data_IF_010660440854
#
_entry.id   IF_010660440854
#
_cell.length_a   1.000
_cell.length_b   1.000
_cell.length_c   1.000
_cell.angle_alpha   90.00
_cell.angle_beta   90.00
_cell.angle_gamma   90.00
#
_symmetry.space_group_name_H-M   'P 1'
#
loop_
_entity.id
_entity.type
_entity.pdbx_description
1 polymer ?
#
# COMPACT_ATOMS: atom_id res chain seq x y z
N UNK A 1 -4.05 7.29 18.40
CA UNK A 1 -4.22 8.62 18.66
C UNK A 1 -3.72 9.36 17.45
N UNK A 2 -4.49 10.23 16.59
CA UNK A 2 -3.87 10.88 15.26
C UNK A 2 -3.40 12.52 15.94
N UNK A 3 -1.97 12.74 15.64
CA UNK A 3 -1.10 13.87 15.77
C UNK A 3 -1.08 14.60 14.80
N UNK A 4 -1.64 15.74 14.85
CA UNK A 4 -1.61 17.23 13.47
C UNK A 4 -0.22 18.12 13.63
N UNK A 5 0.22 18.59 12.51
CA UNK A 5 0.70 19.59 12.61
C UNK A 5 0.74 20.37 11.43
N UNK A 6 1.34 21.67 11.53
CA UNK A 6 1.61 22.71 10.54
C UNK A 6 2.91 22.34 9.37
N UNK A 7 2.91 23.27 8.70
CA UNK A 7 3.77 23.13 7.34
C UNK A 7 5.21 23.48 8.27
N UNK A 8 5.35 24.18 9.51
CA UNK A 8 6.40 24.55 10.47
C UNK A 8 6.84 23.41 11.42
N UNK A 9 6.04 22.36 11.62
CA UNK A 9 5.82 21.39 12.44
C UNK A 9 5.23 21.31 13.61
N UNK A 10 4.48 22.71 13.86
CA UNK A 10 3.86 23.11 15.30
C UNK A 10 2.30 22.38 14.95
N UNK A 11 2.12 21.78 16.53
CA UNK A 11 1.56 20.58 16.91
C UNK A 11 0.12 21.62 16.78
N UNK A 12 -0.80 20.93 16.09
CA UNK A 12 -1.88 21.96 15.90
C UNK A 12 -3.27 20.87 16.82
N UNK A 13 -2.83 19.96 17.26
CA UNK A 13 -4.04 19.02 17.73
C UNK A 13 -3.61 17.59 17.62
N UNK A 14 -4.68 16.50 18.31
CA UNK A 14 -4.81 15.69 18.14
C UNK A 14 -5.82 14.96 18.47
N UNK A 15 -6.53 13.76 17.32
CA UNK A 15 -7.53 13.19 17.35
C UNK A 15 -7.76 11.56 17.45
N UNK A 16 -9.34 11.44 18.25
CA UNK A 16 -9.08 10.05 18.30
C UNK A 16 -8.39 9.19 19.47
N UNK A 17 -9.23 8.24 20.15
CA UNK A 17 -8.39 7.13 20.88
C UNK A 17 -8.74 5.77 20.19
N UNK A 18 -7.83 4.73 21.28
CA UNK A 18 -8.55 3.17 21.03
C UNK A 18 -9.47 3.16 21.19
N UNK A 19 -10.67 2.47 20.45
CA UNK A 19 -12.06 2.28 21.03
C UNK A 19 -12.94 1.85 19.68
N UNK A 20 -14.15 1.91 19.71
CA UNK A 20 -15.13 1.35 18.70
C UNK A 20 -16.23 2.73 18.05
N UNK A 21 -16.37 3.71 19.48
CA UNK A 21 -17.71 4.80 19.26
C UNK A 21 -16.92 5.97 17.84
N UNK A 22 -18.18 6.75 18.00
CA UNK A 22 -17.41 7.94 16.69
C UNK A 22 -16.12 8.42 17.14
N UNK A 23 -15.62 8.66 16.30
CA UNK A 23 -13.85 9.27 16.80
C UNK A 23 -13.07 8.20 17.16
N UNK A 24 -13.57 7.01 17.28
CA UNK A 24 -12.68 6.04 18.20
C UNK A 24 -11.79 4.99 16.72
N UNK A 25 -10.81 4.45 17.43
CA UNK A 25 -10.27 3.22 16.34
C UNK A 25 -9.56 2.01 17.18
N UNK A 26 -10.48 1.20 16.51
CA UNK A 26 -9.31 -0.39 16.78
C UNK A 26 -7.85 0.02 15.81
N UNK A 27 -7.87 0.01 14.97
CA UNK A 27 -6.73 0.03 14.01
C UNK A 27 -6.74 1.51 13.15
N UNK A 28 -5.64 2.03 13.56
CA UNK A 28 -4.89 2.83 12.23
C UNK A 28 -3.89 2.61 12.22
N UNK A 29 -4.35 2.58 10.28
CA UNK A 29 -3.88 2.01 9.56
C UNK A 29 -2.96 2.63 8.35
N UNK A 30 -2.19 2.20 7.49
CA UNK A 30 -2.11 3.00 6.23
C UNK A 30 -3.09 3.64 5.17
N UNK A 31 -4.29 3.26 5.26
CA UNK A 31 -5.50 4.03 4.41
C UNK A 31 -5.56 5.32 4.93
N UNK A 32 -5.61 6.69 4.33
CA UNK A 32 -5.49 7.53 4.89
C UNK A 32 -5.32 8.08 3.91
N UNK A 33 -6.08 9.84 3.87
CA UNK A 33 -5.84 10.70 2.83
C UNK A 33 -6.77 12.13 3.09
N UNK A 34 -7.03 12.78 1.89
CA UNK A 34 -7.33 14.26 2.07
C UNK A 34 -8.45 14.37 0.68
N UNK A 35 -10.02 14.69 1.56
CA UNK A 35 -10.80 15.02 0.61
C UNK A 35 -11.20 16.17 0.44
N UNK A 36 -10.43 17.49 -0.35
CA UNK A 36 -10.87 18.77 0.38
C UNK A 36 -9.86 19.00 1.70
N UNK A 37 -10.53 19.72 2.05
CA UNK A 37 -10.33 20.13 3.85
C UNK A 37 -10.53 18.97 4.45
N UNK A 38 -10.91 17.55 4.15
CA UNK A 38 -11.59 16.65 4.78
C UNK A 38 -10.25 16.20 5.18
N UNK A 39 -9.80 15.42 6.06
CA UNK A 39 -8.87 14.28 6.62
C UNK A 39 -9.85 13.11 6.78
N UNK A 40 -9.23 11.94 6.08
CA UNK A 40 -10.23 10.69 6.18
C UNK A 40 -8.75 9.29 6.63
N UNK A 41 -9.10 8.41 7.79
CA UNK A 41 -8.40 7.61 8.44
C UNK A 41 -9.44 6.32 8.52
N UNK A 42 -9.14 5.19 7.38
CA UNK A 42 -9.67 4.07 7.53
C UNK A 42 -9.42 2.92 8.82
N UNK A 43 -10.29 2.74 9.36
CA UNK A 43 -10.39 1.66 10.42
C UNK A 43 -10.65 0.44 10.06
N UNK A 44 -9.19 -0.88 9.35
CA UNK A 44 -9.33 -1.89 8.51
C UNK A 44 -10.66 -3.03 9.32
N UNK A 45 -10.38 -2.80 11.22
CA UNK A 45 -11.19 -3.88 11.65
C UNK A 45 -12.52 -3.34 11.81
N UNK A 46 -13.18 -2.00 11.70
CA UNK A 46 -14.44 -1.60 11.99
C UNK A 46 -15.17 -1.23 10.16
N UNK A 47 -14.26 -1.89 9.65
CA UNK A 47 -14.73 -1.73 8.08
C UNK A 47 -15.48 -0.57 7.68
N UNK A 48 -14.20 0.94 8.18
CA UNK A 48 -14.93 1.89 8.17
C UNK A 48 -13.90 3.59 7.83
N UNK A 49 -14.26 4.40 7.94
CA UNK A 49 -13.46 5.38 7.44
C UNK A 49 -13.86 6.54 8.08
N UNK A 50 -13.33 7.34 9.26
CA UNK A 50 -13.33 8.44 10.07
C UNK A 50 -13.49 9.61 9.36
N UNK A 51 -14.11 10.68 9.46
CA UNK A 51 -13.55 11.86 8.45
C UNK A 51 -13.04 12.76 9.47
N UNK A 52 -11.99 13.82 9.78
CA UNK A 52 -11.90 14.86 10.14
C UNK A 52 -11.55 15.63 9.86
N UNK A 53 -12.20 17.18 10.28
CA UNK A 53 -12.84 18.72 9.35
C UNK A 53 -11.05 19.54 9.66
N UNK A 54 -10.98 20.56 9.49
CA UNK A 54 -10.00 21.56 9.88
C UNK A 54 -9.60 21.96 10.86
N UNK A 55 -10.96 21.86 11.81
CA UNK A 55 -10.69 22.04 13.19
C UNK A 55 -10.27 20.88 13.87
N UNK A 56 -10.57 19.68 13.30
CA UNK A 56 -9.79 18.55 13.84
C UNK A 56 -10.98 18.08 15.03
N UNK A 57 -12.31 18.45 14.46
CA UNK A 57 -13.72 18.13 14.76
C UNK A 57 -14.34 16.55 13.79
N UNK A 58 -15.06 15.80 14.10
CA UNK A 58 -15.38 14.63 13.74
C UNK A 58 -16.55 15.05 12.39
N UNK A 59 -16.16 15.34 11.01
CA UNK A 59 -16.92 15.50 10.59
C UNK A 59 -17.98 14.62 9.97
N UNK A 60 -17.86 13.01 10.30
CA UNK A 60 -18.65 12.12 10.31
C UNK A 60 -17.67 10.43 10.10
N UNK A 61 -18.89 9.77 9.72
CA UNK A 61 -18.01 8.13 9.48
C UNK A 61 -18.92 7.49 8.00
N UNK A 62 -17.79 7.37 7.63
CA UNK A 62 -17.92 6.04 6.07
C UNK A 62 -17.66 4.70 6.48
N UNK A 63 -19.14 4.49 6.24
CA UNK A 63 -19.05 2.97 6.45
C UNK A 63 -18.32 2.23 4.92
N UNK A 64 -18.07 1.11 5.14
CA UNK A 64 -17.72 0.37 3.69
C UNK A 64 -18.97 -0.52 3.88
N UNK A 65 -19.63 -0.33 2.49
CA UNK A 65 -20.91 -1.08 2.14
C UNK A 65 -20.93 -2.31 2.09
N UNK A 66 -22.04 -2.87 2.42
CA UNK A 66 -21.88 -4.53 1.96
C UNK A 66 -21.56 -4.71 0.37
N UNK A 67 -20.50 -4.92 -0.11
CA UNK A 67 -20.22 -5.15 -1.55
C UNK A 67 -20.57 -6.59 -1.72
N UNK A 68 -21.08 -6.68 -3.07
CA UNK A 68 -21.74 -7.65 -3.70
C UNK A 68 -21.17 -8.59 -4.91
N UNK A 69 -21.07 -10.44 -4.64
CA UNK A 69 -21.70 -11.08 -3.56
C UNK A 69 -21.14 -10.88 -2.18
N UNK A 70 -22.03 -10.90 -1.06
CA UNK A 70 -22.02 -11.11 -0.13
C UNK A 70 -21.01 -11.64 0.44
N UNK A 71 -19.62 -11.87 1.02
CA UNK A 71 -18.67 -12.67 1.49
C UNK A 71 -17.64 -13.16 0.60
N UNK A 72 -18.08 -13.02 -0.62
CA UNK A 72 -17.10 -12.66 -2.05
C UNK A 72 -15.40 -11.81 -1.24
N UNK A 73 -15.57 -11.32 -0.65
CA UNK A 73 -14.06 -10.39 -0.39
C UNK A 73 -13.44 -10.80 1.43
N UNK A 74 -12.40 -10.63 1.13
CA UNK A 74 -11.62 -10.70 2.58
C UNK A 74 -10.68 -9.77 2.92
N UNK A 75 -11.09 -9.11 3.86
CA UNK A 75 -10.59 -8.11 4.55
C UNK A 75 -10.45 -6.62 3.72
N UNK A 76 -11.77 -6.09 3.07
CA UNK A 76 -11.78 -5.20 2.28
C UNK A 76 -11.53 -3.67 3.02
N UNK A 77 -11.21 -3.00 2.31
CA UNK A 77 -10.81 -1.10 2.79
C UNK A 77 -10.78 -0.42 2.27
N UNK A 78 -11.25 0.88 2.96
CA UNK A 78 -11.45 2.42 2.29
C UNK A 78 -9.93 2.42 2.06
N UNK A 79 -9.64 2.74 0.35
CA UNK A 79 -8.30 3.41 -0.16
C UNK A 79 -8.32 4.35 -0.26
N UNK A 80 -9.38 4.91 -0.77
CA UNK A 80 -9.93 5.99 -1.63
C UNK A 80 -10.96 6.97 -1.00
N UNK A 81 -11.08 7.94 -0.92
CA UNK A 81 -13.10 8.72 -0.19
C UNK A 81 -13.02 9.83 -1.55
N UNK A 82 -13.83 9.86 -2.58
CA UNK A 82 -14.24 10.41 -3.95
C UNK A 82 -15.09 11.78 -3.18
N UNK A 83 -14.40 13.10 -3.94
CA UNK A 83 -15.77 14.29 -4.38
C UNK A 83 -17.14 14.13 -3.54
N UNK A 84 -17.41 12.71 -4.69
CA UNK A 84 -19.26 12.39 -4.52
C UNK A 84 -19.22 11.54 -3.51
N UNK A 85 -18.76 11.22 -2.57
CA UNK A 85 -19.13 10.19 -1.50
C UNK A 85 -18.55 8.64 -2.09
N UNK A 86 -18.51 8.51 -3.38
CA UNK A 86 -17.98 7.02 -3.84
C UNK A 86 -16.43 6.73 -3.27
N UNK A 87 -16.51 5.55 -3.01
CA UNK A 87 -14.98 4.85 -2.44
C UNK A 87 -14.17 4.29 -3.28
N UNK A 88 -13.03 4.17 -3.03
CA UNK A 88 -12.54 3.46 -3.65
C UNK A 88 -11.92 2.18 -2.73
N UNK A 89 -12.18 0.73 -3.01
CA UNK A 89 -12.14 -0.30 -2.16
C UNK A 89 -10.82 -1.11 -2.81
N UNK A 90 -10.11 -1.74 -1.41
CA UNK A 90 -8.97 -2.71 -2.04
C UNK A 90 -9.58 -3.83 -1.19
N UNK A 91 -9.80 -4.77 -2.08
CA UNK A 91 -10.23 -6.42 -1.03
C UNK A 91 -9.22 -7.70 -1.74
N UNK A 92 -9.34 -8.43 -1.14
CA UNK A 92 -9.16 -10.15 -1.47
C UNK A 92 -10.29 -10.29 -2.48
N UNK A 93 -10.82 -10.48 -3.56
CA UNK A 93 -11.56 -11.30 -4.19
C UNK A 93 -11.25 -13.36 -3.90
N UNK A 94 -12.33 -13.26 -3.51
CA UNK A 94 -12.77 -14.87 -3.53
C UNK A 94 -13.27 -15.86 -4.71
N UNK A 95 -12.84 -16.10 -5.86
CA UNK A 95 -13.58 -16.94 -7.18
C UNK A 95 -14.77 -17.45 -6.71
N UNK A 96 -15.94 -17.09 -7.35
CA UNK A 96 -17.43 -17.48 -6.89
C UNK A 96 -17.31 -18.01 -7.96
N UNK A 97 -18.42 -19.82 -8.11
CA UNK A 97 -18.44 -20.41 -9.09
C UNK A 97 -19.93 -19.81 -9.92
N UNK A 98 -20.39 -18.49 -9.27
CA UNK A 98 -21.24 -17.35 -10.56
C UNK A 98 -20.63 -16.13 -10.38
N UNK A 99 -19.20 -15.73 -11.21
CA UNK A 99 -18.87 -14.36 -10.52
C UNK A 99 -20.27 -13.24 -11.16
N UNK A 100 -19.64 -11.99 -10.51
CA UNK A 100 -20.48 -10.75 -10.62
C UNK A 100 -19.86 -10.78 -12.50
N UNK A 101 -20.42 -9.97 -12.89
CA UNK A 101 -20.21 -9.10 -14.09
C UNK A 101 -19.13 -8.85 -14.14
N UNK A 102 -18.40 -7.62 -12.90
CA UNK A 102 -17.19 -7.24 -13.27
C UNK A 102 -15.99 -7.78 -12.79
N UNK A 103 -16.83 -9.45 -12.50
CA UNK A 103 -15.23 -10.31 -12.06
C UNK A 103 -15.22 -11.69 -13.38
N UNK A 104 -16.15 -11.56 -14.23
CA UNK A 104 -15.81 -12.63 -15.34
C UNK A 104 -14.67 -12.83 -15.68
N UNK A 105 -13.57 -12.51 -15.72
CA UNK A 105 -12.25 -11.96 -15.90
C UNK A 105 -11.37 -13.04 -15.26
N UNK A 106 -12.05 -12.48 -13.94
CA UNK A 106 -10.56 -13.39 -12.96
C UNK A 106 -10.46 -14.68 -12.47
N UNK A 107 -9.99 -15.28 -13.25
CA UNK A 107 -9.75 -17.14 -13.09
C UNK A 107 -9.07 -17.28 -11.66
N UNK A 108 -8.14 -16.64 -10.96
CA UNK A 108 -7.81 -16.86 -10.19
C UNK A 108 -8.53 -17.02 -8.95
N UNK A 109 -8.04 -18.12 -8.06
CA UNK A 109 -8.99 -18.55 -6.53
C UNK A 109 -9.56 -17.19 -5.73
N UNK A 110 -8.29 -16.30 -5.48
CA UNK A 110 -7.91 -15.51 -5.00
C UNK A 110 -7.31 -14.60 -5.75
N UNK A 111 -7.60 -13.14 -5.82
CA UNK A 111 -6.78 -12.07 -6.65
C UNK A 111 -7.56 -10.43 -5.96
N UNK A 112 -6.48 -9.21 -5.83
CA UNK A 112 -6.07 -8.62 -5.47
C UNK A 112 -7.07 -7.50 -6.52
N UNK A 113 -8.12 -6.94 -5.96
CA UNK A 113 -9.15 -6.25 -6.43
C UNK A 113 -9.35 -5.01 -5.93
N UNK A 114 -9.15 -4.12 -7.11
CA UNK A 114 -9.25 -2.07 -7.01
C UNK A 114 -10.77 -2.30 -7.42
N UNK A 115 -11.73 -1.90 -6.32
CA UNK A 115 -12.87 -0.92 -7.21
C UNK A 115 -13.27 -0.12 -6.44
N UNK A 116 -14.30 1.06 -7.29
CA UNK A 116 -15.20 1.77 -7.38
C UNK A 116 -16.42 1.80 -6.42
N UNK A 117 -16.55 1.66 -5.39
CA UNK A 117 -18.29 1.65 -5.21
C UNK A 117 -18.74 3.07 -4.46
N UNK A 118 -20.03 2.90 -4.78
CA UNK A 118 -20.84 4.08 -3.88
C UNK A 118 -21.45 3.42 -2.72
N UNK A 119 -21.97 4.58 -2.35
CA UNK A 119 -22.48 4.38 -0.74
C UNK A 119 -23.56 3.80 -0.36
N UNK A 120 -23.89 2.56 -1.63
CA UNK A 120 -25.07 1.52 -1.20
C UNK A 120 -24.16 0.21 -1.50
N UNK A 121 -23.02 0.25 -1.97
CA UNK A 121 -22.37 -0.57 -2.58
C UNK A 121 -22.22 -1.03 -3.60
N UNK A 122 -22.80 -0.67 -4.66
CA UNK A 122 -23.01 -1.33 -5.81
C UNK A 122 -21.34 -0.57 -6.68
N UNK A 123 -20.41 -1.67 -7.34
CA UNK A 123 -19.78 -1.92 -7.81
C UNK A 123 -20.07 -1.46 -9.25
N UNK A 124 -19.62 0.09 -9.16
CA UNK A 124 -19.57 1.50 -9.92
C UNK A 124 -18.17 0.90 -10.99
N UNK A 125 -17.19 0.12 -10.97
CA UNK A 125 -16.31 -0.15 -11.64
C UNK A 125 -15.15 -0.83 -11.00
N UNK A 126 -14.29 -1.97 -11.70
CA UNK A 126 -13.32 -2.86 -11.35
C UNK A 126 -12.00 -1.88 -12.36
N UNK A 127 -11.31 -1.44 -11.13
CA UNK A 127 -9.88 -0.50 -11.60
C UNK A 127 -9.09 -1.08 -11.51
N UNK A 128 -8.60 -1.81 -10.80
CA UNK A 128 -7.59 -3.28 -10.97
C UNK A 128 -7.45 -4.23 -10.10
N UNK A 129 -6.91 -5.37 -11.33
CA UNK A 129 -6.80 -6.51 -10.47
C UNK A 129 -4.98 -6.84 -10.61
N UNK A 130 -4.77 -7.19 -9.47
CA UNK A 130 -3.75 -7.39 -8.69
C UNK A 130 -3.20 -8.98 -8.52
N UNK A 131 -2.63 -10.14 -9.32
CA UNK A 131 -2.41 -11.49 -9.10
C UNK A 131 -2.00 -11.52 -7.42
N UNK A 132 -3.10 -11.92 -6.69
CA UNK A 132 -2.83 -12.10 -5.05
C UNK A 132 -1.42 -12.87 -4.74
N UNK A 133 -0.96 -11.59 -3.95
CA UNK A 133 0.74 -11.86 -3.60
C UNK A 133 0.94 -13.69 -3.01
N UNK A 134 0.10 -14.43 -2.81
CA UNK A 134 -0.05 -15.70 -3.02
C UNK A 134 0.68 -16.66 -3.79
N UNK A 135 1.05 -16.47 -4.63
CA UNK A 135 1.31 -17.16 -5.84
C UNK A 135 2.81 -16.75 -6.02
N UNK A 136 3.82 -17.80 -5.13
CA UNK A 136 5.32 -17.53 -4.62
C UNK A 136 5.12 -16.43 -3.43
N UNK A 137 4.96 -15.64 -2.87
CA UNK A 137 4.78 -15.02 -1.37
C UNK A 137 4.63 -15.94 -0.40
N UNK A 138 3.92 -16.55 -0.71
CA UNK A 138 3.25 -17.93 0.59
C UNK A 138 3.25 -19.24 0.42
N UNK A 139 4.23 -19.82 0.92
CA UNK A 139 4.45 -20.98 1.04
C UNK A 139 4.53 -21.77 2.11
N UNK A 140 4.76 -22.97 2.12
CA UNK A 140 4.20 -24.30 2.96
C UNK A 140 4.88 -25.09 3.65
N UNK A 141 5.41 -24.76 4.82
CA UNK A 141 6.40 -25.18 5.43
C UNK A 141 5.66 -26.29 6.75
N UNK A 142 6.60 -27.21 6.94
CA UNK A 142 5.77 -28.23 7.78
C UNK A 142 4.38 -28.32 7.68
N UNK A 143 3.19 -28.08 7.07
CA UNK A 143 2.11 -28.13 6.64
C UNK A 143 1.15 -26.77 7.04
N UNK A 144 2.40 -25.45 6.89
CA UNK A 144 1.81 -24.69 8.12
C UNK A 144 2.14 -23.59 6.58
N UNK A 145 0.63 -22.59 6.13
CA UNK A 145 1.20 -21.50 5.15
C UNK A 145 2.13 -19.95 6.38
N UNK A 146 3.02 -19.74 5.14
CA UNK A 146 4.18 -18.86 5.65
C UNK A 146 4.30 -18.10 4.87
N UNK A 147 4.45 -16.47 5.18
CA UNK A 147 4.74 -15.31 3.87
C UNK A 147 6.32 -15.82 4.09
N UNK A 148 6.94 -15.85 2.64
CA UNK A 148 8.13 -15.53 2.17
C UNK A 148 8.44 -14.51 2.12
N UNK A 149 9.99 -14.79 3.32
CA UNK A 149 10.80 -12.82 3.09
C UNK A 149 11.18 -12.55 1.79
N UNK A 150 11.29 -11.22 1.42
CA UNK A 150 11.75 -10.86 0.08
C UNK A 150 11.02 -11.87 -1.06
N UNK A 151 10.05 -11.67 -1.08
CA UNK A 151 8.69 -12.00 -2.12
C UNK A 151 8.50 -10.46 -3.04
N UNK A 152 8.55 -10.81 -4.36
CA UNK A 152 7.62 -9.53 -4.88
C UNK A 152 6.54 -9.15 -5.17
N UNK A 153 6.03 -8.66 -3.99
CA UNK A 153 4.46 -8.59 -3.99
C UNK A 153 4.06 -7.12 -4.91
N UNK A 154 3.18 -7.41 -5.96
CA UNK A 154 2.76 -5.84 -6.80
C UNK A 154 2.63 -4.53 -4.54
N UNK A 155 2.22 -3.73 -4.71
CA UNK A 155 1.87 -2.51 -4.55
C UNK A 155 0.79 -1.87 -4.92
N UNK A 156 0.14 -1.08 -4.41
CA UNK A 156 -0.81 -0.12 -4.96
C UNK A 156 -1.26 0.93 -3.32
N UNK A 157 -1.38 2.14 -4.38
CA UNK A 157 -1.33 3.42 -3.52
C UNK A 157 -2.53 4.19 -4.60
N UNK A 158 -3.36 4.83 -3.78
CA UNK A 158 -4.30 5.87 -4.28
C UNK A 158 -3.40 7.40 -4.15
N UNK A 159 -4.24 8.24 -4.66
CA UNK A 159 -3.59 9.69 -4.81
C UNK A 159 -4.00 10.61 -3.43
N UNK A 160 -3.87 11.54 -2.39
CA UNK A 160 -4.50 11.74 -1.67
C UNK A 160 -6.63 11.91 -1.36
N UNK A 161 -6.56 12.53 -2.68
CA UNK A 161 -7.68 13.19 -3.33
C UNK A 161 -8.82 11.57 -3.79
N UNK A 162 -8.12 10.88 -3.98
CA UNK A 162 -8.63 9.39 -4.38
C UNK A 162 -9.19 9.27 -6.01
N UNK A 163 -8.56 9.85 -6.44
CA UNK A 163 -9.22 10.30 -7.91
C UNK A 163 -8.14 9.54 -9.09
N UNK A 164 -6.87 8.92 -8.56
CA UNK A 164 -6.61 7.92 -9.18
C UNK A 164 -5.81 6.86 -8.26
N UNK A 165 -5.58 5.47 -8.65
CA UNK A 165 -4.78 4.41 -7.81
C UNK A 165 -3.50 4.22 -9.17
N UNK A 166 -2.80 3.70 -8.27
CA UNK A 166 -1.28 3.10 -8.92
C UNK A 166 -1.08 1.91 -8.37
N UNK A 167 -0.90 0.99 -9.17
CA UNK A 167 -0.50 -0.17 -9.22
C UNK A 167 1.55 -0.73 -9.55
N UNK A 168 1.72 -1.39 -9.29
CA UNK A 168 3.20 -1.32 -8.85
C UNK A 168 3.62 -2.96 -9.14
N UNK A 169 4.09 -3.26 -10.14
CA UNK A 169 4.14 -5.08 -10.42
C UNK A 169 5.73 -5.12 -10.53
N UNK A 170 6.59 -5.81 -9.81
CA UNK A 170 7.49 -6.34 -9.63
C UNK A 170 7.39 -7.92 -10.50
N UNK A 171 8.68 -7.63 -11.42
CA UNK A 171 8.45 -8.63 -11.78
C UNK A 171 10.05 -9.39 -12.00
N UNK A 172 10.37 -10.81 -11.32
CA UNK A 172 11.71 -11.55 -10.98
C UNK A 172 11.86 -12.40 -11.89
N UNK A 173 10.78 -13.10 -12.70
CA UNK A 173 11.14 -14.44 -13.57
C UNK A 173 10.42 -13.81 -15.07
N UNK A 174 10.37 -14.57 -15.63
CA UNK A 174 10.28 -14.26 -17.64
C UNK A 174 10.43 -13.37 -17.93
N UNK A 175 9.19 -13.30 -19.30
CA UNK A 175 10.12 -12.15 -20.04
C UNK A 175 10.31 -10.80 -20.05
N UNK A 176 9.89 -10.91 -18.27
CA UNK A 176 10.03 -9.34 -17.90
C UNK A 176 10.60 -9.20 -16.74
N UNK A 177 11.31 -10.08 -16.41
CA UNK A 177 12.60 -10.40 -15.74
C UNK A 177 13.33 -9.42 -15.66
N UNK A 178 13.87 -8.27 -14.39
CA UNK A 178 14.60 -7.22 -14.46
C UNK A 178 13.75 -5.69 -14.56
N UNK A 179 12.32 -6.34 -14.86
CA UNK A 179 11.18 -4.86 -14.86
C UNK A 179 10.08 -4.77 -13.92
N UNK A 180 9.96 -3.49 -13.79
CA UNK A 180 8.28 -3.90 -12.84
C UNK A 180 7.28 -2.37 -13.75
N UNK A 181 6.27 -3.00 -13.38
CA UNK A 181 4.60 -2.41 -13.87
C UNK A 181 4.79 -1.48 -13.38
N UNK A 182 4.64 -0.18 -13.75
CA UNK A 182 3.58 0.75 -13.15
C UNK A 182 2.21 1.38 -14.04
N UNK A 183 1.43 1.10 -13.48
CA UNK A 183 -0.06 0.90 -13.83
C UNK A 183 -0.57 2.45 -13.08
N UNK A 184 -0.87 3.52 -14.03
CA UNK A 184 -1.91 4.66 -13.27
C UNK A 184 -3.46 4.88 -14.03
N UNK A 185 -4.18 4.46 -13.10
CA UNK A 185 -5.88 4.19 -13.43
C UNK A 185 -6.35 5.69 -13.03
N UNK A 186 -7.19 6.39 -13.41
CA UNK A 186 -8.18 7.05 -12.86
C UNK A 186 -9.52 6.36 -12.58
N UNK A 187 -10.04 6.94 -11.26
CA UNK A 187 -11.34 6.62 -10.52
C UNK A 187 -12.17 6.57 -11.57
N UNK A 188 -12.15 6.97 -12.79
CA UNK A 188 -13.41 6.57 -14.09
C UNK A 188 -13.24 5.16 -14.44
N UNK A 189 -11.84 4.96 -14.82
CA UNK A 189 -11.65 3.09 -15.26
C UNK A 189 -10.28 3.45 -16.09
N UNK A 190 -10.39 4.61 -16.40
CA UNK A 190 -9.19 5.18 -17.78
C UNK A 190 -7.99 4.53 -17.46
N UNK A 191 -7.15 4.01 -17.87
CA UNK A 191 -5.57 4.05 -17.87
C UNK A 191 -5.36 4.93 -18.07
N UNK A 192 -4.74 5.58 -16.86
CA UNK A 192 -4.04 7.15 -17.50
C UNK A 192 -2.46 6.69 -18.32
N UNK A 193 -1.51 5.68 -18.17
CA UNK A 193 -0.80 5.14 -18.33
C UNK A 193 -0.21 3.55 -17.89
N UNK A 194 0.52 3.17 -18.54
CA UNK A 194 1.26 1.61 -18.32
C UNK A 194 2.56 1.54 -18.67
N UNK A 195 3.73 1.63 -17.52
CA UNK A 195 5.06 1.45 -18.48
C UNK A 195 5.90 0.38 -17.87
N UNK A 196 6.70 -0.16 -18.44
CA UNK A 196 7.69 -1.09 -18.01
C UNK A 196 8.96 -0.10 -17.70
N UNK A 197 9.45 -0.52 -16.46
CA UNK A 197 10.71 0.10 -16.20
C UNK A 197 11.25 -0.56 -15.58
N UNK A 198 12.92 -0.47 -16.33
CA UNK A 198 13.96 -1.67 -15.78
C UNK A 198 14.26 -1.63 -14.03
N UNK A 199 14.88 -2.39 -13.90
CA UNK A 199 15.69 -2.37 -12.50
C UNK A 199 16.99 -3.00 -12.54
N UNK A 200 18.24 -2.67 -11.39
CA UNK A 200 18.94 -3.99 -11.44
C UNK A 200 19.01 -4.66 -10.25
N UNK A 201 18.31 -6.18 -10.84
CA UNK A 201 18.29 -6.77 -9.93
C UNK A 201 19.79 -7.45 -8.97
N UNK A 202 19.54 -7.48 -7.99
CA UNK A 202 19.96 -8.35 -7.23
C UNK A 202 20.29 -9.62 -6.41
N UNK A 203 21.09 -10.34 -6.44
CA UNK A 203 21.16 -12.02 -6.43
C UNK A 203 21.03 -11.71 -4.82
N UNK A 204 20.10 -13.43 -3.91
CA UNK A 204 20.68 -13.11 -2.65
C UNK A 204 21.17 -14.24 -2.52
N UNK A 205 22.78 -13.81 -2.30
CA UNK A 205 23.92 -14.82 -1.67
C UNK A 205 23.17 -15.80 -0.32
N UNK A 206 24.16 -16.94 -0.08
CA UNK A 206 23.85 -17.29 1.20
C UNK A 206 24.25 -16.76 2.18
N UNK A 207 25.07 -15.88 2.59
CA UNK A 207 24.79 -15.37 3.63
C UNK A 207 23.77 -14.19 3.94
N UNK A 208 23.60 -13.82 3.08
CA UNK A 208 22.07 -12.90 3.19
C UNK A 208 21.13 -13.69 3.49
N UNK A 209 20.82 -14.49 2.62
CA UNK A 209 19.60 -15.53 2.68
C UNK A 209 19.43 -16.24 4.28
N UNK A 210 21.00 -16.44 5.16
CA UNK A 210 21.07 -16.39 5.68
C UNK A 210 20.77 -15.78 7.17
N UNK A 211 20.92 -14.28 7.10
CA UNK A 211 21.09 -13.24 7.40
C UNK A 211 19.43 -12.70 7.53
N UNK A 212 18.84 -13.34 6.72
CA UNK A 212 17.15 -12.53 6.23
C UNK A 212 16.53 -13.67 7.45
N UNK A 213 16.78 -14.85 7.82
CA UNK A 213 16.00 -15.56 8.35
C UNK A 213 16.57 -15.87 9.21
N UNK A 214 17.42 -15.43 10.18
CA UNK A 214 17.88 -14.86 11.67
C UNK A 214 17.14 -14.46 11.97
N UNK A 215 17.21 -12.44 11.21
CA UNK A 215 16.22 -11.56 11.54
C UNK A 215 14.97 -12.13 11.31
N UNK A 216 14.34 -12.81 10.76
CA UNK A 216 13.19 -13.25 10.89
C UNK A 216 12.33 -14.22 12.31
N UNK A 217 13.60 -14.92 12.05
CA UNK A 217 13.79 -16.07 13.79
C UNK A 217 13.45 -15.16 15.30
N UNK A 218 14.46 -13.82 14.85
CA UNK A 218 14.75 -12.91 16.13
C UNK A 218 13.76 -12.24 16.79
N UNK A 219 12.19 -12.08 15.86
CA UNK A 219 11.06 -11.22 15.71
C UNK A 219 10.24 -12.45 16.38
N UNK A 220 10.13 -13.79 16.44
CA UNK A 220 9.31 -14.80 16.54
C UNK A 220 9.59 -15.46 18.03
N UNK A 221 8.40 -15.61 18.56
CA UNK A 221 8.26 -16.36 20.30
C UNK A 221 8.45 -17.71 20.45
N UNK A 222 8.35 -18.37 19.01
CA UNK A 222 7.49 -19.92 18.63
C UNK A 222 8.99 -20.18 18.41
N UNK A 223 9.52 -21.45 18.32
CA UNK A 223 10.66 -22.45 18.07
C UNK A 223 9.90 -22.96 16.88
N UNK A 224 8.64 -23.17 16.95
CA UNK A 224 7.81 -24.00 15.72
C UNK A 224 7.83 -22.82 14.50
N UNK A 225 7.86 -21.37 14.89
CA UNK A 225 7.45 -20.32 14.04
C UNK A 225 9.05 -20.07 14.08
N UNK A 226 10.31 -20.17 14.47
CA UNK A 226 11.43 -20.08 14.39
C UNK A 226 12.14 -20.88 13.32
N UNK A 227 11.75 -22.15 13.41
CA UNK A 227 11.83 -23.36 12.36
C UNK A 227 11.71 -23.53 11.11
N UNK A 228 10.47 -22.85 11.33
CA UNK A 228 9.33 -23.01 9.89
C UNK A 228 10.30 -21.60 8.59
N UNK A 229 10.68 -20.39 9.83
CA UNK A 229 11.68 -19.64 8.68
C UNK A 229 12.85 -19.96 8.38
N UNK A 230 13.48 -20.55 9.31
CA UNK A 230 15.02 -21.50 9.07
C UNK A 230 15.13 -22.20 7.78
N UNK A 231 14.06 -23.39 7.64
CA UNK A 231 13.76 -24.53 6.44
C UNK A 231 13.01 -23.52 5.42
N UNK A 232 12.65 -22.75 5.25
CA UNK A 232 11.79 -21.47 4.31
C UNK A 232 12.93 -21.18 3.08
N UNK A 233 12.21 -21.84 1.79
CA UNK A 233 13.16 -21.18 0.17
C UNK A 233 12.62 -19.65 0.34
N UNK A 234 13.75 -19.33 0.18
CA UNK A 234 14.32 -17.99 -0.08
C UNK A 234 13.85 -17.52 -1.43
N UNK A 235 13.56 -16.23 -2.20
CA UNK A 235 13.51 -15.77 -3.89
C UNK A 235 15.32 -15.78 -3.97
N UNK A 236 15.35 -16.30 -5.48
CA UNK A 236 16.50 -16.14 -5.38
C UNK A 236 17.47 -14.50 -5.87
N UNK A 237 16.51 -13.49 -6.19
CA UNK A 237 16.69 -12.03 -6.09
C UNK A 237 15.78 -11.28 -4.82
N UNK A 238 16.62 -10.35 -4.58
CA UNK A 238 16.08 -9.95 -3.60
C UNK A 238 14.54 -8.86 -4.25
N UNK A 239 13.95 -8.59 -3.55
CA UNK A 239 12.51 -7.51 -4.04
C UNK A 239 12.55 -6.11 -4.46
N UNK A 240 12.65 -6.12 -5.54
CA UNK A 240 13.08 -4.85 -6.35
C UNK A 240 11.93 -3.33 -5.49
N UNK A 241 10.53 -3.72 -5.63
CA UNK A 241 9.90 -2.88 -5.18
C UNK A 241 9.39 -3.12 -3.32
N UNK A 242 9.56 -1.65 -2.67
CA UNK A 242 9.17 -1.50 -1.53
C UNK A 242 8.25 -0.97 -1.15
N UNK A 243 7.59 -0.06 -1.92
CA UNK A 243 6.53 0.88 -1.38
C UNK A 243 5.84 1.38 -3.01
N UNK A 244 4.79 2.21 -2.83
CA UNK A 244 4.04 3.21 -3.80
C UNK A 244 3.46 4.10 -3.59
N UNK A 245 3.14 5.75 -3.99
CA UNK A 245 2.91 7.05 -3.28
C UNK A 245 2.24 7.84 -4.66
N UNK A 246 1.31 8.42 -4.61
CA UNK A 246 0.85 9.18 -6.04
C UNK A 246 0.94 10.26 -4.97
N UNK A 247 1.44 10.83 -5.90
CA UNK A 247 1.48 12.60 -5.49
C UNK A 247 0.24 13.31 -6.12
N UNK A 248 -0.47 14.25 -5.54
CA UNK A 248 -1.97 15.21 -6.26
C UNK A 248 -1.72 15.82 -7.55
N UNK A 249 -0.49 15.61 -7.89
CA UNK A 249 -0.45 16.17 -9.70
C UNK A 249 0.02 14.92 -10.39
N UNK A 250 -0.60 13.60 -10.05
CA UNK A 250 -0.88 12.38 -10.85
C UNK A 250 0.53 11.95 -10.85
N UNK A 251 1.72 11.99 -10.60
CA UNK A 251 2.92 11.59 -10.20
C UNK A 251 2.84 10.11 -9.45
N UNK A 252 3.65 9.27 -10.07
CA UNK A 252 3.86 8.14 -9.30
C UNK A 252 5.12 7.89 -8.48
N UNK A 253 5.17 7.92 -7.26
CA UNK A 253 6.73 7.55 -6.71
C UNK A 253 7.01 6.14 -6.40
N UNK A 254 7.74 5.44 -6.81
CA UNK A 254 8.38 3.86 -6.27
C UNK A 254 9.04 3.94 -5.75
N UNK A 255 8.88 3.03 -4.33
CA UNK A 255 10.28 3.11 -3.41
C UNK A 255 11.02 1.84 -4.01
N UNK A 256 12.15 1.78 -4.55
CA UNK A 256 13.20 0.54 -4.99
C UNK A 256 13.93 0.30 -3.08
N UNK A 257 14.36 -1.03 -3.34
CA UNK A 257 15.08 -1.71 -2.48
C UNK A 257 16.02 -0.70 -1.73
N UNK A 258 15.93 -0.62 -0.29
CA UNK A 258 17.37 0.05 0.13
C UNK A 258 18.31 -0.40 0.12
N UNK A 259 19.56 0.72 -0.06
CA UNK A 259 21.08 0.42 -0.81
C UNK A 259 21.32 1.07 0.44
N UNK A 260 23.12 0.97 0.78
CA UNK A 260 23.98 2.12 1.92
C UNK A 260 23.04 3.02 2.43
N UNK A 261 23.38 3.74 1.31
CA UNK A 261 22.91 5.40 1.46
C UNK A 261 21.44 5.54 1.64
N UNK A 262 20.34 4.90 1.90
CA UNK A 262 19.01 4.86 1.91
C UNK A 262 18.26 3.71 1.13
N UNK A 263 16.94 4.27 0.76
CA UNK A 263 16.08 3.54 0.12
C UNK A 263 15.89 5.01 -1.41
N UNK A 264 16.24 4.74 -2.22
CA UNK A 264 16.08 5.10 -3.44
C UNK A 264 14.29 5.45 -3.77
N UNK A 265 13.72 6.39 -4.20
CA UNK A 265 12.51 6.65 -4.83
C UNK A 265 12.34 7.24 -6.40
N UNK A 266 11.80 6.61 -6.85
CA UNK A 266 11.75 6.41 -8.59
C UNK A 266 10.18 7.70 -8.59
N UNK A 267 10.61 8.61 -9.27
CA UNK A 267 9.46 9.45 -10.08
C UNK A 267 9.26 9.27 -11.65
N UNK A 268 7.81 8.39 -11.39
CA UNK A 268 6.93 8.47 -12.85
C UNK A 268 6.03 9.31 -13.37
N UNK A 269 6.20 10.14 -13.95
CA UNK A 269 5.41 11.16 -14.70
C UNK A 269 3.62 10.82 -15.06
N UNK A 270 3.03 11.35 -15.48
CA UNK A 270 1.94 11.02 -15.95
C UNK A 270 1.92 10.55 -17.24
N UNK A 271 2.72 10.73 -18.32
CA UNK A 271 3.31 9.82 -19.15
C UNK A 271 3.54 8.27 -19.42
N UNK A 272 4.37 7.66 -17.72
CA UNK A 272 5.19 6.64 -17.96
C UNK A 272 6.25 6.74 -17.77
N UNK A 273 6.54 8.24 -17.96
CA UNK A 273 8.60 8.05 -17.99
C UNK A 273 9.01 8.28 -16.39
N UNK A 274 10.00 7.71 -16.44
CA UNK A 274 10.85 7.94 -15.22
C UNK A 274 11.45 9.76 -15.32
N UNK A 275 11.50 10.56 -14.67
CA UNK A 275 11.59 11.90 -14.74
C UNK A 275 12.57 12.64 -13.57
N UNK A 276 13.18 11.35 -12.28
CA UNK A 276 13.73 11.51 -11.73
C UNK A 276 13.77 10.69 -10.46
N UNK A 277 14.90 11.11 -9.35
CA UNK A 277 14.41 9.81 -7.69
C UNK A 277 14.88 10.73 -6.84
N UNK A 278 14.60 9.96 -5.55
CA UNK A 278 15.10 10.63 -4.19
C UNK A 278 15.93 9.59 -3.68
N UNK A 279 16.76 9.91 -2.61
CA UNK A 279 17.20 8.91 -1.53
C UNK A 279 17.06 9.28 -0.79
N UNK A 280 16.25 9.04 0.34
CA UNK A 280 15.09 8.92 2.12
C UNK A 280 16.03 7.69 2.45
N UNK A 281 16.47 8.22 3.90
CA UNK A 281 17.05 7.59 5.05
C UNK A 281 16.49 6.87 5.16
N UNK A 282 17.54 5.63 6.43
CA UNK A 282 16.78 4.12 6.07
C UNK A 282 15.21 4.10 7.34
N UNK A 283 15.99 4.77 8.27
CA UNK A 283 14.61 5.11 9.15
C UNK A 283 13.96 5.96 9.09
N UNK A 284 13.38 6.51 7.70
CA UNK A 284 12.36 7.41 7.49
C UNK A 284 11.70 6.74 6.41
N UNK A 285 10.52 6.45 7.20
CA UNK A 285 9.11 6.05 6.04
C UNK A 285 8.71 7.32 5.35
N UNK A 286 8.37 7.29 4.04
CA UNK A 286 7.42 8.72 3.44
C UNK A 286 6.03 8.02 3.54
N UNK A 287 5.02 9.35 3.61
CA UNK A 287 3.70 8.66 3.84
C UNK A 287 3.09 9.75 2.88
N UNK A 288 4.10 10.92 2.50
CA UNK A 288 2.85 11.94 1.07
C UNK A 288 4.00 12.43 0.62
N UNK A 289 3.84 12.31 -1.03
CA UNK A 289 5.02 13.25 -1.54
C UNK A 289 4.27 14.15 -2.65
N UNK A 290 5.04 15.02 -3.30
CA UNK A 290 4.21 16.22 -3.92
C UNK A 290 5.52 16.25 -5.05
N UNK A 291 5.37 17.51 -5.78
CA UNK A 291 6.27 17.87 -7.06
C UNK A 291 7.87 18.20 -6.54
N UNK A 292 7.87 18.69 -5.77
CA UNK A 292 9.34 19.27 -4.39
C UNK A 292 9.56 18.99 -2.64
N UNK A 293 8.58 18.37 -2.58
CA UNK A 293 8.57 18.32 -1.18
C UNK A 293 8.02 16.39 -0.75
N UNK A 294 8.56 15.97 0.24
CA UNK A 294 7.88 14.51 1.20
C UNK A 294 7.80 15.01 2.67
N UNK A 295 7.07 14.19 3.17
CA UNK A 295 6.51 14.00 4.34
C UNK A 295 6.64 12.70 4.96
N UNK A 296 6.94 12.31 5.83
CA UNK A 296 7.60 10.71 6.77
C UNK A 296 7.78 10.65 8.00
N UNK A 297 8.10 9.62 8.77
CA UNK A 297 7.84 9.25 9.79
C UNK A 297 9.62 9.11 9.88
N UNK A 298 10.48 9.39 10.98
CA UNK A 298 11.79 9.20 10.90
C UNK A 298 11.72 8.88 12.20
N UNK A 299 12.31 7.34 12.70
CA UNK A 299 12.46 6.68 14.53
C UNK A 299 14.47 7.18 14.36
N UNK A 300 14.38 8.02 15.33
CA UNK A 300 15.70 7.69 15.97
C UNK A 300 16.53 6.97 16.74
N UNK A 301 17.15 6.56 17.35
CA UNK A 301 18.27 5.75 17.87
C UNK A 301 17.36 4.86 18.80
N UNK A 302 16.53 5.75 19.68
CA UNK A 302 15.40 5.44 20.55
C UNK A 302 13.87 4.62 19.99
N UNK A 303 13.97 4.69 19.00
CA UNK A 303 12.73 4.42 18.05
C UNK A 303 11.96 5.46 18.68
N UNK A 304 12.03 6.45 18.78
CA UNK A 304 11.06 7.74 19.22
C UNK A 304 10.72 8.29 17.57
N UNK A 305 9.80 8.39 17.13
CA UNK A 305 9.03 8.67 15.94
C UNK A 305 8.91 10.28 15.76
N UNK A 306 9.16 10.87 14.79
CA UNK A 306 9.34 12.41 14.60
C UNK A 306 8.75 12.22 13.21
N UNK A 307 8.34 13.94 12.64
CA UNK A 307 7.52 13.78 11.67
C UNK A 307 8.47 14.99 10.61
N UNK A 308 9.27 14.36 9.63
CA UNK A 308 10.16 14.92 9.18
C UNK A 308 9.45 15.37 7.44
N UNK A 309 10.18 16.49 7.09
CA UNK A 309 10.15 17.03 5.94
C UNK A 309 11.15 17.59 5.10
N UNK A 310 10.54 16.80 3.85
CA UNK A 310 12.47 16.84 2.85
C UNK A 310 11.70 18.10 1.74
N UNK A 311 12.83 18.21 1.06
CA UNK A 311 12.66 19.75 -0.22
C UNK A 311 13.51 19.09 -0.98
N UNK A 312 13.30 19.00 -2.28
CA UNK A 312 14.30 18.84 -3.02
C UNK A 312 13.97 19.69 -4.64
N UNK A 313 14.79 19.86 -5.40
CA UNK A 313 14.49 20.62 -6.90
C UNK A 313 13.94 19.44 -7.52
N UNK A 314 12.89 20.28 -7.97
CA UNK A 314 12.00 18.95 -8.85
C UNK A 314 12.50 19.09 -10.34
#
# INVERSE_FOLDING_TARGET
MLRFFDARGTKLGSFGRKGEGPAEFRSIGVYRGWNGTVFWQGDILLGRAVLIDDALKNAGTVSLPAIPPAGAFILPAIVGILPGGDLLVHATYRQSPVPPQWARGITAARTFVVLRVNARGDVLRLLGVLPQTADGCVTVVNGRSRPVPECAEPYGAASPDGSRYAMVEPYTSGPNNGKYRVILVAAGGDTVFSALIPYTARQIGRTEADSIRRAKVAGVKSDLLAKDYMEMPLPTVFRPVHGALVAAGGAVWVALRPERDGRRWVRVDRTGKVTGSIVVPHNVTLHVISSSQAWGVEHDEDDIPSVVRFRFAG
#
